data_IF_169193865354
#
_entry.id   IF_169193865354
#
_cell.length_a   1.000
_cell.length_b   1.000
_cell.length_c   1.000
_cell.angle_alpha   90.00
_cell.angle_beta   90.00
_cell.angle_gamma   90.00
#
_symmetry.space_group_name_H-M   'P 1'
#
loop_
_entity.id
_entity.type
_entity.pdbx_description
1 polymer ?
#
# COMPACT_ATOMS: atom_id res chain seq x y z
N UNK A 1 -11.91 4.11 27.45
CA UNK A 1 -11.21 3.90 26.41
C UNK A 1 -9.80 4.27 26.26
N UNK A 2 -9.72 5.78 26.60
CA UNK A 2 -8.22 6.24 26.80
C UNK A 2 -7.02 5.17 27.39
N UNK A 3 -7.61 5.01 29.10
CA UNK A 3 -6.67 4.05 29.76
C UNK A 3 -6.14 2.99 28.98
N UNK A 4 -7.05 2.14 28.34
CA UNK A 4 -6.58 0.84 27.74
C UNK A 4 -5.64 0.94 26.57
N UNK A 5 -5.93 2.07 25.82
CA UNK A 5 -4.80 2.69 24.81
C UNK A 5 -3.82 3.54 25.43
N UNK A 6 -3.77 3.75 26.90
CA UNK A 6 -2.75 4.12 27.42
C UNK A 6 -1.47 3.22 28.30
N UNK A 7 -1.90 2.25 28.00
CA UNK A 7 -1.39 0.98 28.54
C UNK A 7 0.04 1.14 27.44
N UNK A 8 1.60 0.89 28.06
CA UNK A 8 2.49 0.67 28.03
C UNK A 8 2.70 -0.33 27.49
N UNK A 9 2.57 -1.56 28.28
CA UNK A 9 2.87 -2.98 26.86
C UNK A 9 1.97 -3.21 26.01
N UNK A 10 0.76 -2.37 25.86
CA UNK A 10 0.21 -2.51 24.30
C UNK A 10 1.03 -1.60 23.50
N UNK A 11 1.04 -0.80 23.72
CA UNK A 11 2.46 0.55 22.63
C UNK A 11 3.81 -0.56 22.36
N UNK A 12 4.41 -1.14 23.54
CA UNK A 12 5.41 -2.06 22.99
C UNK A 12 4.81 -3.03 22.33
N UNK A 13 3.81 -3.92 22.34
CA UNK A 13 3.38 -5.14 21.48
C UNK A 13 3.06 -4.49 20.09
N UNK A 14 2.58 -3.41 20.09
CA UNK A 14 2.17 -3.25 19.00
C UNK A 14 3.28 -2.45 18.13
N UNK A 15 4.40 -1.67 18.63
CA UNK A 15 5.93 -1.49 18.38
C UNK A 15 6.55 -3.07 17.55
N UNK A 16 6.33 -3.82 18.62
CA UNK A 16 7.21 -5.11 17.94
C UNK A 16 6.28 -6.13 16.81
N UNK A 17 5.01 -5.70 16.88
CA UNK A 17 3.90 -5.58 15.49
C UNK A 17 4.73 -5.31 14.06
N UNK A 18 4.58 -4.01 14.38
CA UNK A 18 5.05 -3.18 13.40
C UNK A 18 6.35 -3.57 12.85
N UNK A 19 7.75 -3.63 13.63
CA UNK A 19 8.96 -3.76 13.39
C UNK A 19 8.97 -5.41 12.78
N UNK A 20 7.98 -6.71 12.92
CA UNK A 20 7.88 -7.97 12.93
C UNK A 20 7.18 -7.44 11.38
N UNK A 21 6.49 -6.86 11.21
CA UNK A 21 5.55 -6.59 9.62
C UNK A 21 6.64 -5.91 9.23
N UNK A 22 7.84 -5.14 9.15
CA UNK A 22 8.83 -4.26 8.38
C UNK A 22 9.59 -5.93 7.83
N UNK A 23 10.03 -5.88 8.44
CA UNK A 23 11.21 -6.88 8.36
C UNK A 23 10.78 -8.16 7.76
N UNK A 24 9.12 -8.83 7.55
CA UNK A 24 9.27 -10.16 7.23
C UNK A 24 8.02 -10.03 6.06
N UNK A 25 6.82 -8.61 6.01
CA UNK A 25 5.54 -8.88 5.44
C UNK A 25 4.99 -9.72 5.65
N UNK A 26 4.88 -10.43 4.04
CA UNK A 26 3.47 -11.76 3.65
C UNK A 26 3.92 -13.16 4.86
N UNK A 27 5.13 -13.00 5.16
CA UNK A 27 5.86 -14.23 5.83
C UNK A 27 5.20 -13.83 7.34
N UNK A 28 5.30 -13.18 7.77
CA UNK A 28 5.17 -12.64 9.29
C UNK A 28 3.20 -12.50 9.18
N UNK A 29 2.83 -12.29 8.21
CA UNK A 29 1.55 -12.31 8.07
C UNK A 29 0.69 -13.14 8.02
N UNK A 30 1.37 -14.16 7.32
CA UNK A 30 1.06 -15.55 7.13
C UNK A 30 1.17 -16.57 8.57
N UNK A 31 1.86 -16.32 9.40
CA UNK A 31 2.23 -17.00 10.74
C UNK A 31 0.76 -17.94 11.10
N UNK A 32 0.58 -18.59 11.08
CA UNK A 32 -0.47 -19.46 11.97
C UNK A 32 -0.60 -19.39 13.50
N UNK A 33 -1.63 -19.26 13.52
CA UNK A 33 -1.99 -18.62 15.59
C UNK A 33 -3.83 -19.45 15.58
N UNK A 34 -3.59 -20.09 16.37
CA UNK A 34 -5.07 -20.93 16.32
C UNK A 34 -5.90 -21.48 15.34
N UNK A 35 -4.98 -21.86 14.66
CA UNK A 35 -5.42 -22.40 12.56
C UNK A 35 -6.22 -21.52 12.24
N UNK A 36 -5.74 -19.53 12.86
CA UNK A 36 -6.02 -18.29 11.52
C UNK A 36 -5.10 -17.75 11.42
N UNK A 37 -4.74 -17.15 10.07
CA UNK A 37 -3.20 -16.19 9.49
C UNK A 37 -3.35 -15.24 10.68
N UNK A 38 -1.95 -14.86 11.32
CA UNK A 38 -2.02 -13.64 11.96
C UNK A 38 -2.80 -11.96 11.04
N UNK A 39 -2.49 -12.34 9.91
CA UNK A 39 -2.70 -11.51 8.50
C UNK A 39 -4.84 -11.25 8.74
N UNK A 40 -5.43 -12.20 9.18
CA UNK A 40 -6.86 -12.50 8.98
C UNK A 40 -6.80 -11.69 10.93
N UNK A 41 -6.62 -12.60 11.48
CA UNK A 41 -6.32 -11.83 13.20
C UNK A 41 -6.33 -10.23 12.84
N UNK A 42 -5.47 -9.99 11.77
CA UNK A 42 -5.39 -8.24 12.53
C UNK A 42 -6.14 -7.86 11.82
N UNK A 43 -6.98 -8.15 10.57
CA UNK A 43 -8.25 -7.45 9.93
C UNK A 43 -9.09 -7.70 10.62
N UNK A 44 -9.62 -8.84 11.59
CA UNK A 44 -10.53 -9.02 12.65
C UNK A 44 -10.55 -7.79 13.56
N UNK A 45 -9.41 -7.95 14.22
CA UNK A 45 -9.14 -6.40 14.89
C UNK A 45 -9.21 -5.23 15.12
N UNK A 46 -8.94 -5.08 13.50
CA UNK A 46 -9.08 -4.05 12.93
C UNK A 46 -10.65 -3.40 12.63
N UNK A 47 -11.68 -4.36 11.63
CA UNK A 47 -13.22 -4.37 11.75
C UNK A 47 -13.87 -4.34 13.29
N UNK A 48 -13.22 -4.82 14.47
CA UNK A 48 -13.81 -4.38 15.64
C UNK A 48 -13.47 -3.40 16.19
N UNK A 49 -12.30 -2.63 16.20
CA UNK A 49 -11.85 -1.54 16.39
C UNK A 49 -13.02 -0.65 15.61
N UNK A 50 -13.07 -0.67 14.21
CA UNK A 50 -14.01 -0.02 13.61
C UNK A 50 -15.13 0.01 13.63
N UNK A 51 -15.84 -1.06 14.01
CA UNK A 51 -17.29 -1.10 14.60
C UNK A 51 -17.39 -0.30 16.00
N UNK A 52 -16.57 -0.71 17.00
CA UNK A 52 -16.23 -0.15 18.15
C UNK A 52 -16.64 1.18 18.21
N UNK A 53 -15.59 2.22 17.43
CA UNK A 53 -15.48 3.22 17.23
C UNK A 53 -16.62 4.02 16.54
N UNK A 54 -17.41 3.75 15.61
CA UNK A 54 -18.66 3.76 14.57
C UNK A 54 -20.07 4.01 15.83
N UNK A 55 -19.87 3.14 16.87
CA UNK A 55 -20.97 3.35 17.62
C UNK A 55 -20.71 3.93 19.02
N UNK A 56 -19.55 4.44 19.17
CA UNK A 56 -19.25 4.99 20.51
C UNK A 56 -18.24 6.22 20.63
N UNK A 57 -18.23 6.88 19.10
CA UNK A 57 -17.44 7.78 19.03
C UNK A 57 -18.36 8.99 19.84
N UNK A 58 -19.30 8.91 19.85
CA UNK A 58 -20.57 10.15 20.20
C UNK A 58 -19.82 10.82 21.95
N UNK A 59 -19.74 9.76 22.33
CA UNK A 59 -19.65 9.27 23.97
C UNK A 59 -18.27 9.54 24.62
N UNK A 60 -17.19 9.77 23.90
CA UNK A 60 -15.92 10.11 24.00
C UNK A 60 -16.03 11.55 23.87
N UNK A 61 -14.71 12.43 24.91
CA UNK A 61 -14.29 13.48 24.76
C UNK A 61 -12.91 13.79 23.90
N UNK A 62 -12.35 12.27 24.30
CA UNK A 62 -11.13 12.59 23.56
C UNK A 62 -11.08 12.11 22.16
N UNK A 63 -12.39 12.07 21.37
CA UNK A 63 -12.46 12.06 19.87
C UNK A 63 -13.03 12.94 19.45
N UNK A 64 -12.95 14.36 19.71
CA UNK A 64 -13.56 15.43 19.55
C UNK A 64 -13.38 16.11 18.29
N UNK A 65 -12.30 15.94 17.57
CA UNK A 65 -11.94 16.13 16.62
C UNK A 65 -12.85 15.34 15.28
N UNK A 66 -12.76 14.15 15.85
CA UNK A 66 -13.15 13.02 15.12
C UNK A 66 -14.96 13.18 14.79
N UNK A 67 -15.56 13.61 15.96
CA UNK A 67 -16.75 13.93 16.34
C UNK A 67 -17.63 15.31 15.21
N UNK A 68 -16.24 16.40 15.24
CA UNK A 68 -16.68 17.84 14.81
C UNK A 68 -16.58 17.12 13.10
N UNK A 69 -15.70 16.17 12.26
CA UNK A 69 -15.48 16.13 11.48
C UNK A 69 -16.84 15.00 10.85
N UNK A 70 -17.10 14.87 9.26
CA UNK A 70 -18.18 14.29 8.96
C UNK A 70 -17.51 13.12 8.74
N UNK A 71 -16.41 12.62 9.21
CA UNK A 71 -15.98 11.51 8.79
C UNK A 71 -16.57 10.11 9.72
N UNK A 72 -17.09 10.25 10.70
CA UNK A 72 -18.09 9.38 11.60
C UNK A 72 -18.96 8.82 10.62
N UNK A 73 -19.85 9.80 9.67
CA UNK A 73 -21.23 10.24 9.26
C UNK A 73 -20.62 9.11 8.24
N UNK A 74 -19.45 9.15 7.47
CA UNK A 74 -19.32 8.66 6.03
C UNK A 74 -18.85 7.30 6.62
N UNK A 75 -18.18 6.51 7.59
CA UNK A 75 -17.90 5.58 7.73
C UNK A 75 -19.18 4.77 8.33
N UNK A 76 -20.33 5.37 8.56
CA UNK A 76 -21.82 4.90 9.31
C UNK A 76 -22.36 4.53 8.03
N UNK A 77 -22.28 5.34 6.66
CA UNK A 77 -22.75 4.88 5.51
C UNK A 77 -21.89 4.37 4.63
N UNK A 78 -20.47 4.02 4.69
CA UNK A 78 -19.71 3.13 4.45
C UNK A 78 -19.96 1.64 4.45
N UNK A 79 -20.44 1.28 6.15
CA UNK A 79 -20.88 0.17 6.87
C UNK A 79 -22.53 -0.05 6.47
N UNK A 80 -23.25 0.89 6.51
CA UNK A 80 -24.51 0.76 5.67
C UNK A 80 -24.53 0.07 4.98
N UNK A 81 -23.81 0.74 3.74
CA UNK A 81 -23.71 0.82 1.93
C UNK A 81 -23.73 -0.87 1.91
N UNK A 82 -22.35 -1.48 3.03
CA UNK A 82 -21.68 -2.90 3.04
C UNK A 82 -22.74 -3.65 3.19
N UNK A 83 -23.11 -3.79 4.57
CA UNK A 83 -24.78 -3.95 4.53
C UNK A 83 -25.73 -4.60 3.42
N UNK A 84 -26.23 -3.13 2.77
CA UNK A 84 -27.14 -3.40 1.50
C UNK A 84 -26.68 -3.88 0.38
N UNK A 85 -25.61 -3.55 0.03
CA UNK A 85 -25.13 -4.53 -1.16
C UNK A 85 -24.46 -6.22 -1.03
N UNK A 86 -24.69 -6.59 0.60
CA UNK A 86 -24.13 -7.76 0.96
C UNK A 86 -25.11 -8.33 0.71
N UNK A 87 -26.85 -7.83 1.47
CA UNK A 87 -27.79 -8.37 1.08
C UNK A 87 -28.35 -8.46 -0.59
N UNK A 88 -28.08 -7.78 -1.07
CA UNK A 88 -28.11 -7.54 -2.98
C UNK A 88 -27.48 -8.17 -3.43
N UNK A 89 -26.42 -9.01 -3.20
CA UNK A 89 -25.76 -9.45 -3.64
C UNK A 89 -25.64 -11.14 -3.30
N UNK A 90 -26.78 -11.74 -2.39
CA UNK A 90 -27.29 -12.71 -1.78
C UNK A 90 -25.60 -13.41 -1.06
N UNK A 91 -25.12 -12.25 -0.24
CA UNK A 91 -23.55 -12.91 0.46
C UNK A 91 -24.04 -13.03 2.03
N UNK A 92 -23.55 -13.62 2.29
CA UNK A 92 -23.87 -14.93 3.49
C UNK A 92 -22.75 -14.00 4.45
N UNK A 93 -23.22 -13.34 5.44
CA UNK A 93 -22.59 -12.68 6.86
C UNK A 93 -22.39 -13.57 7.75
N UNK A 94 -21.93 -15.40 7.50
CA UNK A 94 -21.64 -15.98 8.41
C UNK A 94 -20.33 -16.55 7.46
N UNK A 95 -20.16 -16.69 5.96
CA UNK A 95 -19.15 -16.87 5.50
C UNK A 95 -18.16 -16.06 5.45
N UNK A 96 -16.76 -16.18 6.06
CA UNK A 96 -15.54 -15.75 5.83
C UNK A 96 -15.20 -15.40 4.49
N UNK A 97 -15.33 -15.78 3.31
CA UNK A 97 -15.47 -15.02 2.35
C UNK A 97 -15.80 -13.75 1.91
N UNK A 98 -17.44 -13.04 2.52
CA UNK A 98 -17.72 -12.35 2.55
C UNK A 98 -16.84 -11.01 3.03
N UNK A 99 -16.10 -11.87 3.83
CA UNK A 99 -15.20 -10.40 4.70
C UNK A 99 -13.94 -10.70 4.07
N UNK A 100 -13.21 -11.37 3.22
CA UNK A 100 -12.14 -11.68 2.23
C UNK A 100 -12.69 -10.75 1.42
N UNK A 101 -13.38 -10.63 0.79
CA UNK A 101 -13.69 -9.40 -0.42
C UNK A 101 -14.18 -8.52 -0.22
N UNK A 102 -14.43 -7.87 1.26
CA UNK A 102 -14.66 -6.52 1.77
C UNK A 102 -13.62 -5.88 2.73
N UNK A 103 -12.45 -7.08 2.60
CA UNK A 103 -11.31 -6.38 3.21
C UNK A 103 -11.03 -4.90 3.82
N UNK A 104 -10.89 -4.29 2.25
CA UNK A 104 -11.03 -2.89 2.59
C UNK A 104 -11.14 -1.87 3.27
N UNK A 105 -12.81 -2.12 3.25
CA UNK A 105 -13.70 -1.47 4.19
C UNK A 105 -13.11 -1.92 5.97
N UNK A 106 -12.81 -2.76 6.40
CA UNK A 106 -12.04 -3.39 7.77
C UNK A 106 -10.94 -2.74 8.15
N UNK A 107 -9.75 -2.59 7.07
CA UNK A 107 -9.04 -2.39 6.90
C UNK A 107 -8.75 -0.64 7.84
N UNK A 108 -10.23 0.13 7.60
CA UNK A 108 -10.08 1.40 7.62
C UNK A 108 -9.95 1.06 9.52
N UNK A 109 -10.51 0.33 10.17
CA UNK A 109 -10.13 0.63 11.37
C UNK A 109 -8.69 0.83 12.19
N UNK A 110 -7.64 0.59 11.21
CA UNK A 110 -6.58 0.61 11.67
C UNK A 110 -5.91 2.33 11.52
N UNK A 111 -7.14 3.59 11.31
CA UNK A 111 -6.98 4.76 11.34
C UNK A 111 -7.32 5.24 12.80
N UNK A 112 -8.04 4.48 12.90
CA UNK A 112 -8.83 4.90 14.53
C UNK A 112 -8.06 4.18 15.20
N UNK A 113 -7.20 3.23 15.20
CA UNK A 113 -6.13 2.32 16.17
C UNK A 113 -4.86 3.55 16.09
N UNK A 114 -4.63 4.08 14.69
CA UNK A 114 -3.26 4.87 14.77
C UNK A 114 -3.63 6.57 15.44
N UNK A 115 -4.96 7.31 15.28
CA UNK A 115 -5.24 7.78 15.87
C UNK A 115 -5.19 7.85 17.31
N UNK A 116 -5.86 6.47 17.94
CA UNK A 116 -6.06 6.69 19.75
C UNK A 116 -4.58 6.32 19.97
N UNK A 117 -3.44 5.25 19.13
CA UNK A 117 -2.43 4.97 20.09
C UNK A 117 -1.29 6.28 20.05
N UNK A 118 -1.49 6.79 19.34
CA UNK A 118 -0.79 8.05 19.33
C UNK A 118 -0.64 9.06 19.75
N UNK A 119 -2.20 9.65 20.21
CA UNK A 119 -2.62 10.73 20.89
C UNK A 119 -1.94 10.94 22.08
N UNK A 120 -1.17 10.23 23.06
CA UNK A 120 -0.63 10.56 24.72
C UNK A 120 0.92 9.81 23.88
N UNK A 121 1.32 9.60 22.98
CA UNK A 121 2.70 9.54 22.43
C UNK A 121 3.76 10.05 21.73
N UNK A 122 5.03 10.36 22.23
CA UNK A 122 6.01 11.15 21.97
C UNK A 122 6.85 10.12 21.48
N UNK A 123 7.27 10.65 20.09
CA UNK A 123 8.12 9.57 19.24
C UNK A 123 10.02 9.51 19.92
N UNK A 124 10.19 9.35 20.59
CA UNK A 124 12.15 9.32 20.73
C UNK A 124 12.68 9.26 19.40
N UNK A 125 13.37 10.53 19.14
CA UNK A 125 14.40 10.64 17.81
C UNK A 125 15.59 9.43 17.94
N UNK A 126 15.63 9.07 18.89
CA UNK A 126 16.89 7.78 18.80
C UNK A 126 16.61 6.84 18.43
N UNK A 127 15.61 6.63 19.05
CA UNK A 127 14.78 4.95 18.66
C UNK A 127 13.94 4.85 17.52
N UNK A 128 13.25 5.88 17.13
CA UNK A 128 12.45 5.64 15.51
C UNK A 128 13.73 5.88 14.89
N UNK A 129 15.11 6.54 14.87
CA UNK A 129 15.95 6.73 13.53
C UNK A 129 16.96 5.26 13.89
N UNK A 130 17.17 4.17 14.34
CA UNK A 130 17.14 2.61 13.91
C UNK A 130 16.49 2.37 13.02
N UNK A 131 15.18 3.16 12.69
CA UNK A 131 14.06 2.49 11.75
C UNK A 131 15.05 2.14 10.32
N UNK A 132 15.97 3.09 10.44
CA UNK A 132 17.02 3.36 8.95
C UNK A 132 17.28 2.05 8.92
N UNK A 133 17.76 1.51 9.59
CA UNK A 133 18.54 0.35 9.79
C UNK A 133 17.96 -0.84 9.49
N UNK A 134 16.62 -0.87 9.09
CA UNK A 134 15.42 -1.65 8.89
C UNK A 134 15.28 -1.16 7.67
N UNK A 135 15.31 -0.19 6.92
CA UNK A 135 15.55 -0.32 5.54
C UNK A 135 16.64 -0.48 4.89
N UNK A 136 18.09 -0.66 5.18
CA UNK A 136 19.32 -1.10 4.82
C UNK A 136 18.92 -2.21 4.92
N UNK A 137 18.08 -3.08 5.65
CA UNK A 137 18.18 -4.88 6.06
C UNK A 137 17.10 -5.02 5.18
N UNK A 138 16.18 -4.58 4.50
CA UNK A 138 14.93 -4.60 3.06
C UNK A 138 15.98 -4.47 2.17
N UNK A 139 16.76 -3.58 2.26
CA UNK A 139 17.20 -3.69 0.86
C UNK A 139 18.09 -4.53 0.46
N UNK A 140 19.09 -5.14 1.56
CA UNK A 140 19.64 -6.18 1.44
C UNK A 140 18.81 -7.62 1.04
N UNK A 141 18.06 -7.72 2.05
CA UNK A 141 17.67 -8.93 1.90
C UNK A 141 16.88 -9.23 0.70
N UNK A 142 16.03 -8.57 0.14
CA UNK A 142 15.50 -7.66 -1.48
C UNK A 142 16.40 -8.57 -2.52
N UNK A 143 18.03 -8.09 -2.48
CA UNK A 143 18.78 -8.58 -3.47
C UNK A 143 19.22 -9.90 -3.11
N UNK A 144 20.00 -10.19 -2.08
CA UNK A 144 20.35 -11.64 -1.34
C UNK A 144 19.04 -12.85 -0.96
N UNK A 145 18.02 -12.38 -0.50
CA UNK A 145 17.24 -13.27 0.12
C UNK A 145 17.77 -13.62 1.33
N UNK A 146 17.17 -14.50 2.42
CA UNK A 146 17.08 -15.45 3.22
C UNK A 146 17.79 -16.72 3.53
N UNK A 147 18.88 -16.86 4.05
CA UNK A 147 19.38 -18.09 4.30
C UNK A 147 18.50 -19.55 3.90
N UNK A 148 18.55 -20.59 3.36
CA UNK A 148 17.56 -21.77 2.95
C UNK A 148 16.79 -22.22 4.20
N UNK A 149 17.85 -22.30 5.76
CA UNK A 149 17.18 -23.03 6.83
C UNK A 149 16.40 -21.53 7.48
N UNK A 150 16.48 -20.13 7.31
CA UNK A 150 15.38 -19.33 7.57
C UNK A 150 14.44 -19.87 6.87
N UNK A 151 14.32 -19.94 5.58
CA UNK A 151 12.97 -20.05 4.23
C UNK A 151 12.47 -21.36 5.25
N UNK A 152 13.01 -22.26 5.39
CA UNK A 152 12.28 -23.89 5.94
C UNK A 152 11.71 -23.09 7.32
N UNK A 153 12.40 -22.75 8.16
CA UNK A 153 11.99 -22.36 9.44
C UNK A 153 10.55 -21.51 9.43
N UNK A 154 10.62 -20.78 8.59
CA UNK A 154 9.40 -19.92 8.35
C UNK A 154 8.35 -20.81 7.22
N UNK A 155 8.77 -21.34 6.69
CA UNK A 155 7.77 -22.37 6.14
C UNK A 155 7.20 -23.04 7.01
N UNK A 156 7.76 -23.68 8.42
CA UNK A 156 7.32 -24.24 9.07
C UNK A 156 5.77 -23.62 10.11
N UNK A 157 6.11 -22.55 10.09
CA UNK A 157 5.18 -21.72 10.69
C UNK A 157 4.16 -20.45 9.83
N UNK A 158 4.10 -20.38 8.54
CA UNK A 158 3.80 -19.35 8.19
C UNK A 158 3.17 -20.12 7.17
N UNK A 159 1.73 -19.43 6.35
CA UNK A 159 1.09 -19.79 5.22
C UNK A 159 2.15 -20.11 3.65
N UNK A 160 2.91 -19.08 3.78
CA UNK A 160 4.10 -18.85 3.03
C UNK A 160 5.75 -18.28 3.05
N UNK A 161 6.96 -18.37 2.45
CA UNK A 161 8.02 -17.54 2.62
C UNK A 161 7.91 -16.70 1.07
N UNK A 162 7.45 -15.16 1.34
CA UNK A 162 7.53 -14.63 0.53
C UNK A 162 8.52 -12.95 0.46
N UNK A 163 9.58 -12.70 -0.18
CA UNK A 163 10.17 -11.99 -0.18
C UNK A 163 9.49 -10.80 -0.23
N UNK A 164 9.89 -9.41 0.22
CA UNK A 164 9.26 -8.12 0.01
C UNK A 164 8.60 -7.74 -1.79
N UNK A 165 7.92 -7.71 -1.95
CA UNK A 165 7.28 -6.97 -3.21
C UNK A 165 7.58 -5.84 -3.29
N UNK A 166 7.71 -4.90 -4.44
CA UNK A 166 7.87 -3.27 -5.07
C UNK A 166 7.11 -2.55 -4.16
N UNK A 167 5.67 -2.92 -4.12
CA UNK A 167 4.90 -2.20 -3.37
C UNK A 167 5.06 -2.18 -1.68
N UNK A 168 5.38 -3.46 -1.02
CA UNK A 168 5.60 -3.27 0.06
C UNK A 168 6.81 -2.78 0.67
N UNK A 169 7.90 -2.90 -0.07
CA UNK A 169 9.38 -1.89 0.04
C UNK A 169 8.84 -0.10 0.26
N UNK A 170 7.90 -0.24 -0.78
CA UNK A 170 7.81 1.55 -1.03
C UNK A 170 6.83 2.14 0.08
N UNK A 171 5.86 1.17 0.73
CA UNK A 171 4.88 1.93 1.99
C UNK A 171 6.11 1.34 3.25
N UNK A 172 6.52 0.83 3.22
CA UNK A 172 7.85 0.60 4.52
C UNK A 172 8.57 1.86 4.42
N UNK A 173 9.54 1.91 2.87
CA UNK A 173 10.01 3.55 2.88
C UNK A 173 9.54 4.80 3.13
N UNK A 174 8.29 4.99 2.56
CA UNK A 174 7.42 6.23 2.76
C UNK A 174 6.92 6.23 4.37
N UNK A 175 6.79 5.38 5.08
CA UNK A 175 6.36 5.26 6.32
C UNK A 175 7.59 5.89 6.89
N UNK A 176 9.03 4.97 7.08
CA UNK A 176 10.11 5.50 7.91
C UNK A 176 10.46 7.02 7.28
N UNK A 177 10.56 7.07 6.33
CA UNK A 177 11.18 8.23 5.45
C UNK A 177 9.95 9.65 6.17
N UNK A 178 8.62 9.74 6.17
CA UNK A 178 7.56 10.25 6.44
C UNK A 178 8.26 10.74 8.34
N UNK A 179 8.00 9.45 8.64
CA UNK A 179 8.26 10.16 9.85
C UNK A 179 9.67 10.58 10.50
N UNK A 180 10.84 10.03 9.71
CA UNK A 180 12.03 10.46 10.26
C UNK A 180 12.13 11.90 9.68
N UNK A 181 11.63 12.19 8.73
CA UNK A 181 11.66 13.70 8.10
C UNK A 181 11.36 14.76 9.40
N UNK A 182 10.22 14.16 9.51
CA UNK A 182 9.26 15.17 10.86
C UNK A 182 9.62 15.46 12.08
N UNK A 183 10.29 13.94 12.62
CA UNK A 183 11.01 13.81 13.64
C UNK A 183 12.87 14.78 14.10
N UNK A 184 13.25 14.89 12.52
CA UNK A 184 14.58 15.31 12.18
C UNK A 184 14.16 16.83 12.34
N UNK A 185 16.02 17.48 12.06
CA UNK A 185 16.03 18.81 11.71
C UNK A 185 16.03 18.41 9.99
N UNK A 186 15.43 19.52 9.32
CA UNK A 186 14.74 19.28 8.59
C UNK A 186 15.94 19.09 7.31
N UNK A 187 17.37 19.71 7.18
CA UNK A 187 18.28 19.50 6.20
C UNK A 187 18.76 17.62 6.88
N UNK A 188 19.25 17.47 7.49
CA UNK A 188 19.09 15.83 8.08
C UNK A 188 18.27 14.98 7.38
N UNK A 189 16.94 15.14 7.37
CA UNK A 189 15.98 14.70 6.79
C UNK A 189 16.50 14.42 5.77
N UNK A 190 16.47 15.80 4.69
CA UNK A 190 16.17 15.96 3.40
C UNK A 190 17.57 15.38 2.98
N UNK A 191 18.91 15.08 3.61
CA UNK A 191 20.11 14.47 3.14
C UNK A 191 20.26 13.15 3.24
N UNK A 192 19.43 12.46 4.33
CA UNK A 192 18.92 10.95 4.36
C UNK A 192 17.41 10.61 3.20
N UNK A 193 17.15 11.17 2.69
CA UNK A 193 15.88 11.37 1.87
C UNK A 193 16.91 11.32 0.82
N UNK A 194 17.75 11.75 0.41
CA UNK A 194 18.56 11.32 -1.29
C UNK A 194 19.57 10.56 -0.96
N UNK A 195 20.11 10.17 -0.04
CA UNK A 195 21.15 8.87 -0.02
C UNK A 195 19.96 8.00 0.00
N UNK A 196 18.99 7.60 0.37
CA UNK A 196 17.77 6.06 0.87
C UNK A 196 16.99 6.35 -0.70
N UNK A 197 16.71 7.42 -1.02
CA UNK A 197 15.91 7.49 -2.16
C UNK A 197 17.20 6.74 -3.43
N UNK A 198 18.15 7.53 -3.68
CA UNK A 198 19.14 6.89 -5.12
C UNK A 198 19.55 5.29 -4.46
N UNK A 199 19.41 4.95 -3.28
CA UNK A 199 19.72 3.44 -2.88
C UNK A 199 18.49 2.73 -3.68
N UNK A 200 17.35 3.21 -3.25
CA UNK A 200 16.46 2.09 -3.75
C UNK A 200 15.78 2.60 -4.79
N UNK A 201 16.31 3.34 -5.43
CA UNK A 201 15.57 3.81 -6.86
C UNK A 201 15.94 2.88 -8.14
N UNK A 202 17.10 1.85 -8.13
CA UNK A 202 17.28 1.10 -8.87
C UNK A 202 16.66 0.10 -8.94
N UNK A 203 16.36 -0.08 -7.47
CA UNK A 203 15.45 -1.75 -6.68
C UNK A 203 14.17 -1.97 -6.77
N UNK A 204 13.66 -0.72 -6.75
CA UNK A 204 12.06 -0.33 -7.23
C UNK A 204 12.15 -0.73 -8.54
N UNK A 205 13.08 -0.11 -9.20
CA UNK A 205 12.89 0.20 -10.86
C UNK A 205 13.28 -1.52 -11.36
N UNK A 206 13.86 -1.96 -10.80
CA UNK A 206 13.89 -3.33 -11.04
C UNK A 206 13.06 -4.62 -10.43
N UNK A 207 11.97 -3.96 -9.56
CA UNK A 207 11.05 -4.84 -8.97
C UNK A 207 9.77 -4.85 -9.27
N UNK A 208 9.30 -3.32 -9.40
CA UNK A 208 8.24 -2.37 -9.87
C UNK A 208 7.88 -1.14 -10.41
N UNK A 209 7.89 -0.95 -11.49
CA UNK A 209 8.18 0.04 -12.02
C UNK A 209 6.73 1.20 -11.30
N UNK A 210 5.60 0.80 -10.95
CA UNK A 210 4.57 1.33 -10.08
C UNK A 210 4.97 2.02 -8.98
N UNK A 211 5.83 1.01 -8.15
CA UNK A 211 6.66 1.15 -6.96
C UNK A 211 7.53 2.30 -6.94
N UNK A 212 8.35 2.65 -7.94
CA UNK A 212 9.48 3.36 -8.41
C UNK A 212 8.86 4.70 -9.13
N UNK A 213 7.63 4.80 -9.66
CA UNK A 213 7.05 6.13 -9.81
C UNK A 213 6.54 6.66 -8.56
N UNK A 214 6.06 6.09 -8.02
CA UNK A 214 5.33 6.91 -6.48
C UNK A 214 6.13 6.86 -5.90
N UNK A 215 7.77 6.59 -5.30
CA UNK A 215 8.83 6.99 -4.70
C UNK A 215 9.29 8.07 -5.63
N UNK A 216 9.10 8.06 -6.99
CA UNK A 216 9.73 9.13 -7.04
C UNK A 216 8.85 10.75 -7.04
N UNK A 217 7.70 10.50 -7.27
CA UNK A 217 6.51 10.96 -7.22
C UNK A 217 6.56 11.37 -4.88
N UNK A 218 6.92 10.45 -4.00
CA UNK A 218 7.44 11.07 -2.74
C UNK A 218 8.36 11.73 -2.77
N UNK A 219 9.63 11.20 -3.50
CA UNK A 219 11.01 12.21 -2.99
C UNK A 219 10.71 13.59 -3.97
N UNK A 220 9.53 14.03 -4.85
CA UNK A 220 9.74 15.29 -5.58
C UNK A 220 8.44 16.32 -4.35
N UNK A 221 8.07 15.43 -3.97
CA UNK A 221 6.95 15.76 -3.19
C UNK A 221 7.48 16.54 -1.57
N UNK A 222 8.40 15.94 -1.16
CA UNK A 222 9.43 15.98 0.17
C UNK A 222 10.41 16.96 -0.05
N UNK A 223 10.68 17.22 -1.09
CA UNK A 223 11.96 18.13 -1.87
C UNK A 223 11.09 19.61 -1.91
N UNK A 224 9.75 19.67 -2.65
CA UNK A 224 9.25 20.79 -2.80
C UNK A 224 8.80 21.04 -1.61
N UNK A 225 7.91 20.08 -0.57
CA UNK A 225 7.59 20.83 1.03
C UNK A 225 9.09 21.20 1.31
N UNK A 226 10.14 20.84 1.59
CA UNK A 226 11.59 20.96 2.23
C UNK A 226 12.59 21.85 1.67
N UNK A 227 11.87 23.04 0.39
CA UNK A 227 12.95 23.10 -0.41
C UNK A 227 13.88 24.63 0.03
N UNK A 228 12.93 25.22 0.93
CA UNK A 228 13.71 26.42 1.46
C UNK A 228 15.22 26.09 2.06
N UNK A 229 14.99 24.91 2.35
CA UNK A 229 16.42 24.15 3.45
C UNK A 229 17.10 23.83 2.07
N UNK A 230 16.75 23.43 1.17
CA UNK A 230 18.09 23.54 0.08
C UNK A 230 18.82 24.85 0.05
N UNK A 231 17.53 25.69 -0.49
CA UNK A 231 18.16 27.09 -0.90
C UNK A 231 18.53 27.74 0.09
N UNK A 232 18.21 27.75 1.26
CA UNK A 232 19.45 28.32 2.23
C UNK A 232 20.75 27.79 3.03
N UNK A 233 21.16 26.84 1.92
CA UNK A 233 21.96 25.92 2.09
C UNK A 233 23.45 26.10 1.22
N UNK A 234 25.10 26.34 1.65
CA UNK A 234 25.88 26.31 0.76
C UNK A 234 25.85 25.63 -0.41
N UNK A 235 26.45 26.20 -1.78
CA UNK A 235 25.89 25.19 -3.10
C UNK A 235 26.79 24.07 -2.80
N UNK A 236 28.27 23.68 -2.04
CA UNK A 236 29.01 23.11 -2.40
C UNK A 236 28.59 21.52 -1.12
N UNK A 237 27.40 22.19 -0.50
CA UNK A 237 26.83 20.77 0.17
C UNK A 237 25.86 20.50 -0.54
N UNK A 238 24.98 21.22 -1.28
CA UNK A 238 24.39 20.47 -1.68
C UNK A 238 24.37 19.59 -3.42
N UNK A 239 25.75 20.26 -3.85
CA UNK A 239 26.69 19.84 -4.35
C UNK A 239 27.21 18.91 -4.05
N UNK A 240 27.99 18.58 -3.09
CA UNK A 240 28.66 17.01 -2.52
C UNK A 240 27.32 16.38 -2.37
N UNK A 241 26.03 16.71 -1.79
CA UNK A 241 25.01 15.71 -1.51
C UNK A 241 24.56 15.04 -2.91
N UNK A 242 24.49 15.68 -3.98
CA UNK A 242 24.05 15.48 -5.44
C UNK A 242 25.31 13.96 -5.92
N UNK A 243 26.54 14.53 -5.47
CA UNK A 243 27.78 13.63 -6.25
C UNK A 243 27.21 12.30 -5.54
N UNK A 244 27.25 12.24 -3.92
CA UNK A 244 27.53 11.27 -3.02
C UNK A 244 25.79 10.45 -3.44
N UNK A 245 24.48 11.27 -4.09
CA UNK A 245 23.78 10.24 -4.30
C UNK A 245 23.94 9.70 -5.58
N UNK A 246 24.37 10.01 -6.45
CA UNK A 246 24.70 9.40 -7.66
C UNK A 246 25.72 8.24 -7.63
N UNK A 247 26.76 8.31 -6.83
CA UNK A 247 27.76 7.39 -6.41
C UNK A 247 26.89 6.23 -5.99
N UNK A 248 25.66 6.19 -5.09
CA UNK A 248 25.13 5.21 -4.04
C UNK A 248 24.18 4.74 -5.30
N UNK A 249 23.14 5.66 -6.03
CA UNK A 249 22.61 4.73 -6.96
C UNK A 249 23.39 4.11 -8.00
N UNK A 250 24.79 4.39 -8.34
CA UNK A 250 25.65 4.15 -9.33
C UNK A 250 25.94 1.86 -8.83
N UNK A 251 26.18 2.27 -7.77
CA UNK A 251 26.93 1.26 -6.61
C UNK A 251 25.29 0.19 -6.24
N UNK A 252 24.03 0.84 -6.08
CA UNK A 252 22.92 0.42 -6.39
C UNK A 252 22.82 -0.64 -7.50
N UNK A 253 22.84 0.02 -8.16
CA UNK A 253 22.41 -0.65 -9.87
C UNK A 253 23.61 -1.82 -10.12
N UNK A 254 24.57 -1.67 -9.53
CA UNK A 254 25.50 -2.87 -9.74
C UNK A 254 25.42 -4.18 -8.50
N UNK A 255 24.86 -3.41 -7.48
CA UNK A 255 23.70 -4.52 -6.20
C UNK A 255 22.79 -5.23 -6.77
N UNK A 256 21.64 -4.44 -7.67
CA UNK A 256 20.42 -4.92 -8.17
C UNK A 256 20.87 -5.88 -8.85
N UNK A 257 21.25 -5.45 -10.08
CA UNK A 257 22.33 -6.17 -11.48
C UNK A 257 22.65 -7.38 -11.24
N UNK A 258 22.95 -8.08 -10.22
CA UNK A 258 23.91 -8.65 -9.32
C UNK A 258 25.11 -8.77 -10.76
N UNK A 259 25.39 -7.88 -11.33
CA UNK A 259 26.58 -7.60 -12.62
C UNK A 259 27.80 -7.75 -12.04
N UNK A 260 28.25 -9.29 -11.47
CA UNK A 260 29.02 -9.59 -12.17
C UNK A 260 29.04 -9.83 -13.97
N UNK A 261 30.35 -9.63 -14.42
CA UNK A 261 30.30 -10.26 -15.69
C UNK A 261 29.74 -11.62 -16.29
N UNK A 262 28.27 -11.57 -17.14
CA UNK A 262 27.59 -12.47 -17.31
C UNK A 262 26.34 -12.97 -16.46
N UNK A 263 25.32 -12.76 -17.25
CA UNK A 263 24.13 -13.21 -17.22
C UNK A 263 23.24 -12.90 -18.37
N UNK A 264 23.60 -12.49 -19.47
CA UNK A 264 22.24 -12.12 -20.74
C UNK A 264 21.61 -13.00 -21.26
N UNK A 265 22.00 -14.34 -21.04
CA UNK A 265 21.35 -15.11 -21.54
C UNK A 265 20.12 -15.70 -20.85
N UNK A 266 20.20 -15.65 -19.36
CA UNK A 266 18.83 -16.53 -18.18
C UNK A 266 17.31 -14.97 -18.71
N UNK A 267 17.85 -13.84 -19.03
CA UNK A 267 17.08 -12.87 -19.34
C UNK A 267 16.10 -13.25 -20.36
N UNK A 268 16.55 -13.63 -21.36
CA UNK A 268 15.91 -14.10 -22.68
C UNK A 268 15.00 -15.22 -22.88
N UNK A 269 15.24 -16.36 -21.69
CA UNK A 269 13.91 -17.27 -21.25
C UNK A 269 13.20 -16.59 -20.77
N UNK A 270 12.82 -16.06 -19.89
CA UNK A 270 11.69 -15.65 -18.89
C UNK A 270 11.04 -14.39 -20.35
N UNK A 271 11.63 -13.77 -20.77
CA UNK A 271 10.83 -12.94 -21.54
C UNK A 271 10.24 -13.28 -22.51
N UNK A 272 10.30 -14.33 -23.29
CA UNK A 272 9.85 -15.50 -23.98
C UNK A 272 8.46 -16.17 -23.11
N UNK A 273 8.65 -16.54 -22.37
CA UNK A 273 7.42 -17.34 -21.42
C UNK A 273 6.35 -16.13 -20.90
N UNK A 274 7.12 -14.79 -20.35
CA UNK A 274 5.99 -13.80 -20.21
C UNK A 274 5.07 -12.81 -21.26
N UNK A 275 6.21 -13.21 -22.62
CA UNK A 275 5.10 -12.55 -23.65
C UNK A 275 4.68 -13.34 -24.45
N UNK A 276 4.75 -15.07 -24.31
CA UNK A 276 3.55 -15.66 -25.44
C UNK A 276 2.38 -15.50 -24.46
N UNK A 277 2.08 -15.02 -23.05
CA UNK A 277 0.32 -15.13 -23.34
C UNK A 277 -0.18 -13.78 -22.54
N UNK A 278 0.77 -12.74 -23.01
CA UNK A 278 0.35 -11.36 -21.98
C UNK A 278 0.60 -10.16 -23.56
N UNK A 279 1.38 -10.37 -24.92
CA UNK A 279 1.55 -9.86 -25.64
C UNK A 279 0.51 -9.65 -26.49
N UNK A 280 0.10 -8.35 -26.60
CA UNK A 280 -0.77 -7.86 -28.17
C UNK A 280 0.00 -8.48 -29.38
N UNK A 281 -1.50 -9.22 -29.91
CA UNK A 281 -0.92 -9.63 -31.25
C UNK A 281 -1.11 -8.52 -32.63
N UNK A 282 0.09 -8.40 -32.77
CA UNK A 282 0.75 -7.23 -33.59
C UNK A 282 1.23 -7.59 -34.71
N UNK A 283 0.55 -7.12 -36.05
CA UNK A 283 0.78 -8.11 -36.88
C UNK A 283 2.36 -7.73 -37.62
N UNK A 284 2.91 -8.03 -38.22
CA UNK A 284 4.61 -7.65 -38.81
C UNK A 284 4.52 -5.93 -38.97
N UNK A 285 5.25 -5.48 -38.47
CA UNK A 285 5.47 -3.83 -39.39
C UNK A 285 4.91 -3.06 -38.54
N UNK A 286 3.44 -3.07 -37.53
CA UNK A 286 2.31 -2.50 -37.31
C UNK A 286 3.36 -1.40 -36.07
N UNK A 287 3.54 -0.26 -35.92
CA UNK A 287 4.35 0.64 -35.43
C UNK A 287 3.02 1.28 -34.63
N UNK A 288 2.94 0.78 -33.66
CA UNK A 288 1.95 0.92 -32.42
C UNK A 288 2.28 2.10 -31.29
N UNK A 289 1.95 2.88 -30.80
CA UNK A 289 2.28 3.88 -29.82
C UNK A 289 2.24 3.17 -28.52
N UNK A 290 3.05 3.85 -27.41
CA UNK A 290 2.53 2.71 -25.97
C UNK A 290 1.33 2.68 -25.07
N UNK A 291 0.47 3.35 -25.91
CA UNK A 291 -0.69 3.39 -25.22
C UNK A 291 -1.69 3.73 -27.18
N UNK A 292 -2.51 2.37 -27.15
CA UNK A 292 -3.17 3.21 -28.35
C UNK A 292 -4.99 2.38 -28.50
N UNK A 293 -5.78 2.87 -29.17
CA UNK A 293 -7.02 2.18 -29.16
C UNK A 293 -7.29 1.44 -30.32
N UNK A 294 -7.92 0.57 -30.17
CA UNK A 294 -8.34 -0.69 -30.89
C UNK A 294 -9.48 -1.19 -30.87
N UNK A 295 -10.66 -1.08 -31.72
CA UNK A 295 -11.91 -1.89 -31.44
C UNK A 295 -12.72 -1.37 -30.72
N UNK A 296 -12.48 0.17 -29.93
CA UNK A 296 -13.41 0.61 -28.85
C UNK A 296 -12.69 0.15 -27.34
N UNK A 297 -11.44 0.12 -27.65
CA UNK A 297 -10.40 -0.50 -25.92
C UNK A 297 -9.82 0.01 -26.07
N UNK A 298 -8.70 0.20 -25.27
CA UNK A 298 -7.38 0.64 -24.63
C UNK A 298 -6.90 -0.51 -24.57
N UNK A 299 -5.36 -0.19 -25.35
CA UNK A 299 -4.06 -0.94 -24.89
C UNK A 299 -3.04 -0.64 -24.80
N UNK A 300 -2.21 -1.30 -23.97
CA UNK A 300 -0.42 -0.83 -24.14
C UNK A 300 0.07 -1.95 -24.79
N UNK A 301 1.23 -1.35 -25.59
CA UNK A 301 2.56 -1.92 -26.08
C UNK A 301 3.32 -2.61 -24.73
N UNK A 302 3.10 -2.63 -23.90
CA UNK A 302 3.75 -2.82 -22.26
C UNK A 302 2.66 -4.05 -21.84
N UNK A 303 3.47 -5.37 -22.19
CA UNK A 303 2.06 -6.66 -21.72
C UNK A 303 1.97 -5.98 -20.27
N UNK A 304 2.26 -6.18 -19.23
CA UNK A 304 1.76 -6.26 -17.91
C UNK A 304 1.32 -4.86 -17.84
N UNK A 305 1.45 -3.58 -18.20
CA UNK A 305 0.07 -2.27 -18.64
C UNK A 305 -1.17 -3.04 -19.14
N UNK A 306 -1.07 -3.50 -20.27
CA UNK A 306 -2.00 -3.96 -21.10
C UNK A 306 -2.73 -5.20 -20.10
N UNK A 307 -2.53 -5.98 -19.76
CA UNK A 307 -3.09 -7.36 -18.77
C UNK A 307 -3.80 -6.08 -18.24
N UNK A 308 -3.29 -5.21 -17.06
CA UNK A 308 -4.08 -4.86 -15.84
C UNK A 308 -5.50 -3.80 -16.56
N UNK A 309 -5.15 -3.19 -18.22
CA UNK A 309 -5.87 -1.98 -18.77
C UNK A 309 -7.45 -2.86 -18.95
N UNK A 310 -7.22 -3.98 -19.47
CA UNK A 310 -7.69 -5.14 -19.93
C UNK A 310 -8.78 -5.52 -18.99
N UNK A 311 -8.17 -6.10 -17.57
CA UNK A 311 -9.16 -6.12 -16.67
C UNK A 311 -9.80 -5.19 -16.25
N UNK A 312 -9.69 -3.90 -16.06
CA UNK A 312 -10.52 -3.04 -15.80
C UNK A 312 -11.50 -2.45 -16.85
N UNK A 313 -11.20 -2.56 -18.03
CA UNK A 313 -12.40 -2.39 -18.98
C UNK A 313 -12.86 -3.32 -19.00
N UNK A 314 -12.88 -4.68 -18.75
CA UNK A 314 -13.76 -5.81 -18.65
C UNK A 314 -14.58 -5.89 -17.03
N UNK A 315 -14.08 -5.11 -16.27
CA UNK A 315 -15.16 -5.14 -15.19
C UNK A 315 -16.10 -4.00 -15.54
N UNK A 316 -15.08 -3.20 -15.83
CA UNK A 316 -16.83 -1.74 -16.98
C UNK A 316 -18.13 -2.25 -17.55
N UNK A 317 -17.48 -3.48 -18.74
CA UNK A 317 -18.68 -4.02 -19.33
C UNK A 317 -19.20 -4.92 -18.79
N UNK A 318 -18.74 -5.59 -17.14
CA UNK A 318 -19.46 -6.31 -16.75
C UNK A 318 -20.28 -5.89 -16.06
N UNK A 319 -19.85 -4.69 -14.95
CA UNK A 319 -21.17 -3.90 -14.48
C UNK A 319 -22.07 -3.42 -15.57
N UNK A 320 -21.91 -3.02 -16.80
CA UNK A 320 -22.92 -2.57 -17.74
C UNK A 320 -23.45 -3.45 -18.24
N UNK A 321 -23.23 -4.61 -18.45
CA UNK A 321 -24.13 -5.55 -19.73
C UNK A 321 -25.05 -6.14 -17.85
N UNK A 322 -24.53 -6.00 -16.63
CA UNK A 322 -25.33 -6.59 -15.50
C UNK A 322 -26.24 -5.17 -15.15
N UNK A 323 -26.47 -4.54 -15.35
CA UNK A 323 -26.79 -3.16 -14.81
C UNK A 323 -26.63 -2.81 -13.82
N UNK A 324 -25.14 -2.67 -13.28
CA UNK A 324 -24.79 -2.99 -11.63
C UNK A 324 -24.06 -1.55 -11.27
N UNK A 325 -23.87 -0.48 -12.17
CA UNK A 325 -23.18 0.67 -11.87
C UNK A 325 -23.60 1.24 -10.59
N UNK A 326 -24.03 1.45 -9.83
CA UNK A 326 -24.46 1.82 -8.44
C UNK A 326 -24.26 0.92 -7.12
N UNK A 327 -24.00 -0.45 -7.80
CA UNK A 327 -24.27 -1.29 -6.56
C UNK A 327 -22.65 -2.77 -6.26
N UNK A 328 -22.46 -2.62 -7.68
CA UNK A 328 -21.41 -3.81 -8.03
C UNK A 328 -22.10 -4.72 -8.22
N UNK A 329 -20.93 -5.76 -8.28
CA UNK A 329 -21.09 -7.48 -7.89
C UNK A 329 -21.51 -7.76 -6.59
N UNK A 330 -20.59 -7.33 -5.30
CA UNK A 330 -20.95 -7.55 -4.08
C UNK A 330 -20.36 -8.35 -3.76
N UNK A 331 -20.19 -9.26 -2.49
CA UNK A 331 -19.29 -10.16 -1.83
C UNK A 331 -19.14 -11.55 -1.98
N UNK A 332 -20.39 -12.18 -2.69
CA UNK A 332 -20.61 -13.30 -2.78
C UNK A 332 -19.36 -14.58 -3.62
N UNK A 333 -19.57 -13.83 -4.65
CA UNK A 333 -17.97 -14.65 -5.83
C UNK A 333 -17.09 -13.60 -6.12
N UNK A 334 -16.41 -14.53 -6.46
CA UNK A 334 -14.97 -13.74 -7.44
C UNK A 334 -15.32 -12.55 -8.28
N UNK A 335 -14.57 -11.64 -8.36
CA UNK A 335 -15.39 -10.19 -9.44
C UNK A 335 -15.43 -11.22 -10.89
N UNK A 336 -15.99 -11.18 -11.75
CA UNK A 336 -16.21 -11.75 -12.97
C UNK A 336 -15.14 -11.67 -13.88
N UNK A 337 -14.77 -10.50 -13.95
CA UNK A 337 -13.76 -9.85 -14.62
C UNK A 337 -12.04 -10.38 -14.19
N UNK A 338 -11.85 -11.35 -13.10
CA UNK A 338 -11.01 -12.29 -12.99
C UNK A 338 -11.03 -13.43 -12.77
N UNK A 339 -12.20 -13.74 -13.03
CA UNK A 339 -12.48 -15.29 -13.13
C UNK A 339 -12.48 -16.19 -14.59
N UNK A 340 -12.13 -15.14 -15.58
CA UNK A 340 -11.65 -15.63 -16.68
C UNK A 340 -10.75 -16.46 -16.95
N UNK A 341 -10.82 -17.82 -17.94
CA UNK A 341 -10.55 -18.94 -17.81
C UNK A 341 -10.19 -19.22 -19.42
N UNK A 342 -8.70 -19.81 -19.51
CA UNK A 342 -8.30 -20.24 -20.80
C UNK A 342 -8.82 -21.42 -21.94
N UNK A 343 -8.71 -21.96 -22.57
CA UNK A 343 -9.44 -23.21 -23.38
C UNK A 343 -9.09 -24.22 -23.14
N UNK A 344 -7.96 -24.56 -21.79
CA UNK A 344 -7.99 -25.36 -21.08
C UNK A 344 -8.58 -25.34 -19.39
N UNK A 345 -9.37 -24.48 -19.05
CA UNK A 345 -10.13 -24.40 -18.35
C UNK A 345 -9.04 -23.62 -17.01
N UNK A 346 -7.94 -23.23 -17.03
CA UNK A 346 -6.78 -22.58 -16.04
C UNK A 346 -7.45 -21.36 -16.54
N UNK A 347 -7.30 -20.29 -14.99
CA UNK A 347 -7.30 -19.17 -14.42
C UNK A 347 -6.51 -18.38 -15.39
N UNK A 348 -6.69 -17.47 -16.37
CA UNK A 348 -5.75 -16.41 -17.04
C UNK A 348 -5.49 -15.19 -16.43
N UNK A 349 -6.01 -14.86 -15.12
CA UNK A 349 -5.99 -13.50 -13.95
C UNK A 349 -6.08 -13.67 -12.70
N UNK A 350 -5.76 -15.04 -12.38
CA UNK A 350 -5.30 -15.36 -10.83
C UNK A 350 -3.70 -15.40 -10.44
N UNK A 351 -2.95 -14.82 -11.66
CA UNK A 351 -1.65 -15.10 -11.36
C UNK A 351 -1.04 -16.51 -11.39
N UNK A 352 0.19 -16.57 -11.28
CA UNK A 352 1.22 -17.58 -11.28
C UNK A 352 0.72 -18.83 -10.04
N UNK A 353 0.10 -18.43 -8.87
CA UNK A 353 -0.47 -18.97 -7.62
C UNK A 353 -1.90 -19.91 -7.90
N UNK A 354 -2.82 -18.97 -8.97
CA UNK A 354 -4.29 -19.36 -8.85
C UNK A 354 -5.03 -18.38 -7.93
N UNK A 355 -4.48 -17.54 -6.87
CA UNK A 355 -5.06 -17.01 -5.70
C UNK A 355 -5.34 -15.70 -6.02
N UNK A 356 -5.28 -15.11 -6.71
CA UNK A 356 -5.56 -13.42 -7.20
C UNK A 356 -6.78 -13.44 -7.40
N UNK A 357 -8.02 -12.64 -6.57
CA UNK A 357 -9.15 -12.12 -7.00
C UNK A 357 -9.42 -10.76 -7.18
N UNK A 358 -8.30 -10.00 -7.32
CA UNK A 358 -8.58 -8.51 -7.33
C UNK A 358 -7.49 -7.93 -8.20
N UNK A 359 -8.57 -6.82 -8.76
CA UNK A 359 -8.40 -6.11 -9.86
C UNK A 359 -7.06 -5.18 -10.35
N UNK A 360 -5.95 -5.40 -9.48
CA UNK A 360 -4.88 -4.44 -9.30
C UNK A 360 -5.02 -3.18 -9.54
N UNK A 361 -6.48 -2.94 -9.20
CA UNK A 361 -6.45 -0.86 -9.16
C UNK A 361 -7.72 -0.80 -7.66
N UNK A 362 -7.13 0.00 -6.47
CA UNK A 362 -7.91 -0.06 -5.80
C UNK A 362 -9.24 0.53 -6.33
N UNK A 363 -9.03 1.68 -6.67
CA UNK A 363 -10.54 2.15 -7.18
C UNK A 363 -11.73 1.35 -7.96
N UNK A 364 -10.75 0.46 -8.61
CA UNK A 364 -11.63 -0.46 -9.29
C UNK A 364 -11.99 -1.61 -9.35
N UNK A 365 -11.49 -2.03 -7.95
CA UNK A 365 -11.72 -2.68 -7.02
C UNK A 365 -12.82 -2.33 -6.10
N UNK A 366 -13.21 -1.50 -5.56
CA UNK A 366 -14.42 -0.78 -5.16
C UNK A 366 -15.28 -0.44 -5.77
N UNK A 367 -15.11 -0.56 -6.98
CA UNK A 367 -16.16 -0.27 -7.81
C UNK A 367 -16.59 -1.33 -8.46
N UNK A 368 -15.95 -2.52 -8.32
CA UNK A 368 -16.44 -3.97 -9.05
C UNK A 368 -16.97 -4.57 -7.79
N UNK A 369 -17.11 -4.03 -6.38
CA UNK A 369 -17.51 -4.53 -5.56
C UNK A 369 -19.10 -3.91 -5.47
N UNK A 370 -18.84 -2.29 -4.87
CA UNK A 370 -19.70 -2.00 -4.36
C UNK A 370 -20.35 -0.75 -5.21
N UNK A 371 -19.76 -0.64 -6.58
CA UNK A 371 -21.02 0.50 -7.42
C UNK A 371 -20.12 1.80 -7.12
N UNK A 372 -20.83 2.57 -7.94
CA UNK A 372 -20.33 3.97 -8.07
C UNK A 372 -20.83 4.89 -6.74
N UNK A 373 -21.61 3.97 -5.83
CA UNK A 373 -22.24 4.70 -4.50
C UNK A 373 -21.04 4.52 -3.43
N UNK A 374 -20.67 3.30 -3.52
CA UNK A 374 -19.57 3.27 -2.43
C UNK A 374 -18.17 3.40 -2.79
N UNK A 375 -17.90 3.45 -4.25
CA UNK A 375 -16.87 4.65 -4.42
C UNK A 375 -16.54 5.74 -3.87
N UNK A 376 -17.45 6.09 -4.41
CA UNK A 376 -17.94 7.85 -4.19
C UNK A 376 -18.09 8.35 -2.52
N UNK A 377 -18.76 7.00 -1.92
CA UNK A 377 -18.33 7.22 0.09
C UNK A 377 -16.95 7.20 0.66
N UNK A 378 -16.03 6.28 -0.40
CA UNK A 378 -14.56 6.08 -0.31
C UNK A 378 -13.27 7.47 -0.31
N UNK A 379 -13.75 8.12 -1.86
CA UNK A 379 -13.57 9.28 -2.18
C UNK A 379 -13.81 10.49 -1.15
N UNK A 380 -15.42 10.47 -0.77
CA UNK A 380 -15.41 10.97 0.63
C UNK A 380 -14.62 11.05 1.98
N UNK A 381 -14.29 9.85 2.42
CA UNK A 381 -13.61 9.50 3.68
C UNK A 381 -12.25 10.24 3.25
N UNK A 382 -11.41 9.77 2.37
CA UNK A 382 -10.20 10.52 2.20
C UNK A 382 -10.25 11.95 2.08
N UNK A 383 -11.13 12.44 1.33
CA UNK A 383 -11.71 14.20 1.46
C UNK A 383 -11.91 14.33 2.66
N UNK A 384 -12.55 13.96 3.67
CA UNK A 384 -12.82 14.64 5.29
C UNK A 384 -11.33 14.42 5.73
N UNK A 385 -10.77 12.69 5.58
CA UNK A 385 -9.54 12.49 6.57
C UNK A 385 -8.23 13.57 5.97
N UNK A 386 -8.68 14.59 5.18
CA UNK A 386 -7.96 15.24 4.70
C UNK A 386 -7.94 16.97 4.84
N UNK A 387 -9.13 16.74 5.36
CA UNK A 387 -10.06 18.27 6.00
C UNK A 387 -9.41 18.43 7.25
N UNK A 388 -10.04 17.29 7.93
CA UNK A 388 -9.85 17.41 9.26
C UNK A 388 -8.20 17.45 10.05
N UNK A 389 -6.79 16.52 8.97
CA UNK A 389 -5.84 17.06 9.18
C UNK A 389 -5.21 18.35 8.62
N UNK A 390 -5.82 19.40 7.41
CA UNK A 390 -5.71 20.10 7.42
C UNK A 390 -5.73 21.74 8.59
N UNK A 391 -7.44 20.49 9.17
CA UNK A 391 -8.12 21.54 10.45
C UNK A 391 -7.03 21.73 11.16
N UNK A 392 -6.53 20.79 11.47
CA UNK A 392 -5.62 20.49 12.84
C UNK A 392 -4.10 20.77 12.88
N UNK A 393 -3.39 20.52 11.88
CA UNK A 393 -1.90 20.90 11.39
C UNK A 393 -1.67 21.89 11.15
N UNK A 394 -2.89 22.44 10.32
CA UNK A 394 -2.98 23.83 9.02
C UNK A 394 -1.43 23.09 7.84
N UNK A 395 -1.51 22.37 7.97
CA UNK A 395 -0.42 21.61 6.68
C UNK A 395 -1.31 21.12 5.55
N UNK A 396 -0.86 20.51 4.36
CA UNK A 396 -1.16 19.45 3.57
C UNK A 396 -0.17 18.26 4.04
N UNK A 397 0.27 18.15 4.99
CA UNK A 397 1.98 17.08 4.84
C UNK A 397 1.51 15.35 5.06
N UNK A 398 0.25 15.19 5.12
CA UNK A 398 -0.60 14.13 4.78
C UNK A 398 -0.53 13.57 3.01
N UNK A 399 -0.64 14.47 2.61
CA UNK A 399 -0.46 14.40 0.82
C UNK A 399 0.65 14.05 0.44
N UNK A 400 1.95 14.36 1.00
CA UNK A 400 2.88 13.94 0.79
C UNK A 400 3.70 12.40 0.65
N UNK A 401 2.51 11.69 1.74
CA UNK A 401 2.73 10.07 1.72
C UNK A 401 1.30 9.66 1.03
N UNK A 402 -0.05 10.14 1.02
CA UNK A 402 -0.99 9.73 0.24
C UNK A 402 -0.96 9.46 -0.58
N UNK A 403 -0.71 10.74 -1.74
CA UNK A 403 -0.59 10.33 -2.96
C UNK A 403 0.33 9.22 -3.65
N UNK A 404 1.69 9.39 -3.81
CA UNK A 404 2.49 8.31 -4.14
C UNK A 404 1.92 6.59 -3.79
N UNK A 405 1.31 6.87 -1.98
CA UNK A 405 0.78 4.94 -1.97
C UNK A 405 -0.26 4.69 -2.55
N UNK A 406 -1.11 6.16 -3.07
CA UNK A 406 -2.71 5.67 -3.73
C UNK A 406 -2.06 5.61 -5.10
N UNK A 407 -1.13 5.92 -5.34
CA UNK A 407 -0.48 5.69 -7.32
C UNK A 407 -0.05 4.44 -7.67
N UNK A 408 0.58 4.29 -6.36
CA UNK A 408 1.24 2.47 -6.67
C UNK A 408 -0.19 1.29 -6.67
N UNK A 409 -0.92 2.17 -5.95
CA UNK A 409 -2.23 1.09 -5.53
C UNK A 409 -3.30 1.34 -6.56
N UNK A 410 -2.94 1.50 -7.71
CA UNK A 410 -3.93 1.80 -9.11
C UNK A 410 -3.20 1.28 -9.90
N UNK A 411 -2.17 0.35 -9.95
CA UNK A 411 -1.36 -0.34 -10.47
C UNK A 411 -0.96 -1.79 -9.68
N UNK A 412 -1.37 -2.11 -8.77
CA UNK A 412 -1.18 -3.23 -7.97
C UNK A 412 -2.21 -3.44 -6.81
N UNK A 413 -2.49 -4.66 -6.26
CA UNK A 413 -3.36 -4.98 -5.78
C UNK A 413 -2.72 -4.99 -3.97
N UNK A 414 -2.38 -3.91 -3.49
CA UNK A 414 -1.49 -3.74 -2.45
C UNK A 414 -2.60 -2.95 -1.03
N UNK A 415 -3.59 -2.33 -1.60
CA UNK A 415 -4.87 -2.11 -0.43
C UNK A 415 -5.30 -3.32 -0.56
N UNK A 416 -5.73 -4.24 -1.21
CA UNK A 416 -6.00 -5.83 -0.77
C UNK A 416 -5.39 -6.91 0.47
N UNK A 417 -4.07 -6.83 -0.05
CA UNK A 417 -3.33 -7.28 0.96
C UNK A 417 -3.35 -6.40 2.42
N UNK A 418 -2.81 -7.43 3.79
CA UNK A 418 -3.16 -7.34 5.22
C UNK A 418 -2.50 -5.95 5.70
N UNK A 419 -1.33 -6.22 4.89
CA UNK A 419 -0.23 -5.06 5.47
C UNK A 419 0.43 -3.40 5.28
N UNK A 420 -0.30 -3.80 3.87
CA UNK A 420 0.36 -2.36 2.83
C UNK A 420 -1.46 -1.31 3.94
N UNK A 421 -2.41 -1.86 3.65
CA UNK A 421 -3.77 -0.73 4.30
C UNK A 421 -3.21 -0.39 5.86
N UNK A 422 -2.81 -1.86 6.30
CA UNK A 422 -2.63 -1.29 7.92
C UNK A 422 -1.42 -0.38 7.65
N UNK A 423 -0.59 -0.23 7.53
CA UNK A 423 0.67 0.96 7.67
C UNK A 423 -0.06 2.13 7.38
N UNK A 424 -0.48 2.43 5.81
CA UNK A 424 -1.10 3.18 5.50
C UNK A 424 -2.19 3.92 6.33
N UNK A 425 -3.30 3.36 6.22
CA UNK A 425 -4.09 4.01 7.65
C UNK A 425 -3.69 4.01 8.72
N UNK A 426 -2.62 3.11 9.67
CA UNK A 426 -2.38 3.99 11.03
C UNK A 426 -1.70 4.68 10.87
N UNK A 427 -1.00 5.23 9.64
CA UNK A 427 0.10 6.52 9.40
C UNK A 427 -0.84 7.34 9.19
N UNK A 428 -2.23 7.41 8.29
CA UNK A 428 -2.68 7.91 8.41
C UNK A 428 -3.55 8.69 9.61
N UNK A 429 -3.56 8.16 10.68
CA UNK A 429 -3.95 8.01 12.31
C UNK A 429 -3.62 8.91 13.01
N UNK A 430 -1.94 8.59 12.69
CA UNK A 430 -1.41 8.97 13.69
C UNK A 430 -0.46 10.11 13.13
N UNK A 431 -0.88 11.12 12.13
CA UNK A 431 -0.70 12.23 11.11
C UNK A 431 -1.30 13.11 11.50
N UNK A 432 -3.11 12.71 12.09
CA UNK A 432 -4.09 13.35 12.79
C UNK A 432 -3.03 13.84 13.92
N UNK A 433 -2.32 13.45 14.62
CA UNK A 433 -1.51 14.01 16.26
C UNK A 433 -0.38 14.21 15.93
N UNK A 434 -0.20 14.76 14.59
CA UNK A 434 1.48 15.52 13.97
C UNK A 434 1.85 16.13 15.28
N UNK A 435 1.71 16.86 15.54
CA UNK A 435 1.97 18.32 16.55
C UNK A 435 2.67 17.16 18.26
N UNK A 436 1.48 16.64 17.98
CA UNK A 436 1.47 15.53 19.88
C UNK A 436 2.95 14.55 19.62
N UNK A 437 3.03 14.03 18.08
CA UNK A 437 4.00 12.73 17.88
C UNK A 437 5.58 13.12 17.55
N UNK A 438 5.00 14.60 17.13
CA UNK A 438 6.63 15.29 16.38
C UNK A 438 7.25 16.09 16.79
N UNK A 439 6.71 16.63 18.07
CA UNK A 439 7.45 17.99 18.82
C UNK A 439 8.82 17.99 18.68
N UNK A 440 9.35 19.14 18.04
CA UNK A 440 10.63 19.26 17.63
C UNK A 440 10.76 20.04 18.68
N UNK A 441 11.87 19.50 19.92
CA UNK A 441 12.49 19.84 21.09
C UNK A 441 13.60 20.60 20.03
#
# INVERSE_FOLDING_TARGET
MTKFFENKYLKLLLVAFFISVFIFTRSFMGIYVLGFRLGELAILASMICLLFFSLFLKKDSSLELLKRSKINLIINLILISFVFIAYLSNSNFINPYTYKASSYIWTVGFFFLGYQMTKNWKFQKKYFNSSLLILLYIYFLAIYDLPSSVQDFILSISDKYEPHKGSDMLIMFIATMFIFIRLNNSRIGIEVLFIFSFLYFPLLLYKSRGAFISLVIYFILEVIHNRKTLVNTAFFRNFGLLIASVLIAVQSVFFVTQSGALKVAIANEKINEVTQYRAPELNPGEYVNYLYLKDGRLYSTDVNINWRIEIWQDVLVDIKNDNLYLIGHGYSATIPAMSALDHEGNSVRSGLDGMNENVHNYLVNIYARGGLIHLALFLCLYFYILKANKAKNNNYSSLIFLIPVMFCSFFDASMENSHYPLILYFLLGMNLNEKNVFDKI
#
